data_IF_646837553506
#
_entry.id   IF_646837553506
#
_cell.length_a   1.000
_cell.length_b   1.000
_cell.length_c   1.000
_cell.angle_alpha   90.00
_cell.angle_beta   90.00
_cell.angle_gamma   90.00
#
_symmetry.space_group_name_H-M   'P 1'
#
loop_
_entity.id
_entity.type
_entity.pdbx_description
1 polymer ?
#
# COMPACT_ATOMS: atom_id res chain seq x y z
N UNK A 1 0.99 -0.85 -17.45
CA UNK A 1 2.68 0.20 -17.68
C UNK A 1 2.75 0.37 -18.83
N UNK A 2 3.21 -0.47 -20.21
CA UNK A 2 3.34 -0.44 -21.27
C UNK A 2 2.45 0.55 -22.21
N UNK A 3 1.17 0.41 -21.62
CA UNK A 3 0.24 1.20 -22.51
C UNK A 3 0.60 2.64 -22.51
N UNK A 4 0.66 3.16 -21.50
CA UNK A 4 1.17 4.20 -21.42
C UNK A 4 2.38 5.10 -22.42
N UNK A 5 3.57 3.91 -21.81
CA UNK A 5 4.59 3.99 -22.62
C UNK A 5 4.80 4.17 -24.39
N UNK A 6 3.87 2.98 -24.88
CA UNK A 6 3.57 3.60 -26.07
C UNK A 6 2.37 4.29 -26.39
N UNK A 7 1.50 5.33 -25.91
CA UNK A 7 1.03 5.97 -26.25
C UNK A 7 1.58 7.37 -25.92
N UNK A 8 2.77 7.62 -24.64
CA UNK A 8 3.54 8.59 -25.13
C UNK A 8 4.59 8.98 -26.27
N UNK A 9 5.19 7.30 -26.60
CA UNK A 9 5.91 7.27 -27.53
C UNK A 9 5.17 7.55 -29.16
N UNK A 10 4.11 7.58 -29.25
CA UNK A 10 3.14 7.88 -30.46
C UNK A 10 2.54 9.15 -30.26
N UNK A 11 2.44 10.22 -29.10
CA UNK A 11 2.36 11.06 -28.72
C UNK A 11 3.18 12.04 -29.05
N UNK A 12 4.36 11.90 -28.77
CA UNK A 12 5.61 12.91 -28.47
C UNK A 12 6.61 11.76 -28.76
N UNK A 13 6.90 11.81 -30.36
CA UNK A 13 8.43 10.93 -30.95
C UNK A 13 9.41 10.85 -30.79
N UNK A 14 9.82 12.54 -30.70
CA UNK A 14 10.98 12.95 -30.33
C UNK A 14 11.18 13.71 -28.86
N UNK A 15 10.53 13.27 -27.89
CA UNK A 15 10.67 14.30 -26.78
C UNK A 15 11.51 13.77 -26.26
N UNK A 16 12.78 15.34 -25.67
CA UNK A 16 13.84 14.65 -25.19
C UNK A 16 13.61 14.75 -23.89
N UNK A 17 12.45 14.73 -23.73
CA UNK A 17 12.13 14.81 -22.07
C UNK A 17 12.52 13.40 -20.99
N UNK A 18 13.23 13.14 -20.34
CA UNK A 18 13.97 11.75 -19.54
C UNK A 18 12.40 11.48 -18.43
N UNK A 19 11.56 12.39 -18.01
CA UNK A 19 10.45 12.20 -17.17
C UNK A 19 9.17 11.48 -17.67
N UNK A 20 8.80 10.42 -17.07
CA UNK A 20 7.74 9.25 -17.00
C UNK A 20 6.61 9.87 -17.62
N UNK A 21 6.48 10.85 -16.97
CA UNK A 21 4.59 11.93 -17.01
C UNK A 21 5.27 12.98 -17.69
N UNK A 22 5.19 13.35 -18.21
CA UNK A 22 4.53 14.78 -19.54
C UNK A 22 3.35 14.89 -20.10
N UNK A 23 3.24 15.97 -19.94
CA UNK A 23 2.20 16.66 -20.98
C UNK A 23 2.41 17.75 -21.62
N UNK A 24 1.30 18.58 -22.59
CA UNK A 24 1.60 19.04 -24.08
C UNK A 24 2.91 20.08 -23.79
N UNK A 25 3.27 20.32 -22.49
CA UNK A 25 3.87 21.96 -22.52
C UNK A 25 5.46 21.09 -22.15
N UNK A 26 5.20 20.08 -21.15
CA UNK A 26 6.95 19.78 -20.66
C UNK A 26 7.22 18.76 -21.63
N UNK A 27 6.50 18.44 -22.78
CA UNK A 27 7.14 17.45 -23.86
C UNK A 27 8.04 18.03 -25.14
N UNK A 28 8.04 19.62 -24.74
CA UNK A 28 8.96 20.35 -25.16
C UNK A 28 9.73 20.77 -24.76
N UNK A 29 10.16 20.42 -23.15
CA UNK A 29 11.13 20.88 -22.19
C UNK A 29 11.43 19.66 -22.14
N UNK A 30 12.95 20.25 -20.94
CA UNK A 30 13.47 18.92 -19.96
C UNK A 30 13.05 19.19 -18.56
N UNK A 31 12.39 19.44 -18.47
CA UNK A 31 11.75 19.75 -16.97
C UNK A 31 10.05 18.79 -16.30
N UNK A 32 10.47 18.12 -15.21
CA UNK A 32 9.18 17.30 -14.67
C UNK A 32 7.82 17.96 -14.63
N UNK A 33 6.81 17.65 -15.07
CA UNK A 33 5.66 18.15 -14.91
C UNK A 33 5.70 18.49 -13.33
N UNK A 34 4.80 20.01 -13.52
CA UNK A 34 4.58 20.43 -12.02
C UNK A 34 4.09 19.53 -10.89
N UNK A 35 4.15 19.80 -9.69
CA UNK A 35 3.43 18.93 -8.52
C UNK A 35 1.69 19.39 -8.06
N UNK A 36 1.81 20.29 -9.00
CA UNK A 36 -0.01 20.96 -8.86
C UNK A 36 -0.31 20.33 -10.33
N UNK A 37 -0.08 20.08 -11.33
CA UNK A 37 -0.78 19.27 -12.24
C UNK A 37 -0.86 17.72 -11.50
N UNK A 38 0.15 17.05 -10.99
CA UNK A 38 -0.23 16.12 -10.82
C UNK A 38 -1.06 15.89 -9.42
N UNK A 39 -1.10 16.87 -8.60
CA UNK A 39 -1.92 16.55 -7.51
C UNK A 39 -3.81 17.22 -8.39
N UNK A 40 -3.76 17.86 -9.48
CA UNK A 40 -5.01 18.06 -10.01
C UNK A 40 -5.72 17.38 -10.71
N UNK A 41 -5.12 16.41 -11.19
CA UNK A 41 -5.24 15.01 -12.13
C UNK A 41 -5.74 14.09 -11.39
N UNK A 42 -5.80 14.06 -9.73
CA UNK A 42 -6.08 13.33 -8.70
C UNK A 42 -7.43 14.20 -7.91
N UNK A 43 -7.41 15.35 -8.29
CA UNK A 43 -8.55 16.58 -7.40
C UNK A 43 -10.14 15.04 -8.04
N UNK A 44 -11.37 15.54 -6.86
CA UNK A 44 -12.24 15.07 -6.89
C UNK A 44 -12.50 13.70 -6.48
N UNK A 45 -11.23 13.06 -6.46
CA UNK A 45 -11.40 11.38 -6.94
C UNK A 45 -11.01 10.92 -4.95
N UNK A 46 -11.59 9.93 -4.38
CA UNK A 46 -11.32 9.67 -3.12
C UNK A 46 -10.29 9.02 -2.85
N UNK A 47 -9.31 8.63 -4.05
CA UNK A 47 -7.86 8.26 -3.76
C UNK A 47 -6.91 9.26 -4.34
N UNK A 48 -6.61 10.40 -3.25
CA UNK A 48 -5.56 11.64 -3.19
C UNK A 48 -3.85 10.84 -3.10
N UNK A 49 -3.02 11.25 -3.83
CA UNK A 49 -1.71 11.34 -3.90
C UNK A 49 -1.16 10.65 -2.76
N UNK A 50 -1.72 11.59 -1.30
CA UNK A 50 -0.69 11.43 0.08
C UNK A 50 -1.53 10.09 0.39
N UNK A 51 -3.08 10.14 0.20
CA UNK A 51 -3.81 8.61 0.70
C UNK A 51 -3.18 7.27 -0.17
N UNK A 52 -2.88 7.59 -1.46
CA UNK A 52 -2.19 6.18 -1.77
C UNK A 52 -0.78 6.19 -1.20
N UNK A 53 -0.39 6.92 -1.00
CA UNK A 53 1.29 7.04 -0.14
C UNK A 53 0.83 6.63 1.14
N UNK A 54 -0.15 6.65 1.50
CA UNK A 54 -0.10 6.26 3.30
C UNK A 54 -1.14 4.96 3.37
N UNK A 55 -1.70 4.56 2.01
CA UNK A 55 -2.17 3.60 2.09
C UNK A 55 -1.29 1.95 1.98
N UNK A 56 -0.40 2.49 0.65
CA UNK A 56 0.87 1.68 0.14
C UNK A 56 1.53 1.50 1.35
N UNK A 57 2.16 2.33 2.23
CA UNK A 57 3.10 2.27 3.28
C UNK A 57 2.75 1.40 4.67
N UNK A 58 0.79 1.30 4.63
CA UNK A 58 0.23 0.86 5.65
C UNK A 58 0.70 -1.03 5.21
N UNK A 59 -0.31 -1.18 3.97
CA UNK A 59 0.15 -2.44 3.39
C UNK A 59 1.25 -2.95 3.61
N UNK A 60 2.37 -2.08 2.92
CA UNK A 60 3.91 -2.85 3.25
C UNK A 60 4.15 -3.11 4.53
N UNK A 61 4.04 -2.58 5.72
CA UNK A 61 3.75 -2.59 6.67
C UNK A 61 3.33 -4.22 7.51
N UNK A 62 2.17 -3.96 6.81
CA UNK A 62 0.92 -5.30 7.38
C UNK A 62 1.82 -6.67 6.57
N UNK A 63 2.36 -6.13 5.31
CA UNK A 63 2.94 -7.38 4.50
C UNK A 63 3.94 -7.87 5.19
N UNK A 64 4.55 -7.64 5.83
CA UNK A 64 6.06 -7.56 6.31
C UNK A 64 6.35 -7.50 7.55
N UNK A 65 4.91 -7.80 8.62
CA UNK A 65 5.13 -7.85 10.28
C UNK A 65 5.59 -6.79 10.69
N UNK A 66 5.60 -5.52 10.44
CA UNK A 66 5.42 -4.31 10.37
C UNK A 66 7.22 -3.86 10.71
N UNK A 67 7.85 -4.13 10.02
CA UNK A 67 9.50 -3.95 10.36
C UNK A 67 9.65 -2.21 9.87
N UNK A 68 9.96 -1.76 10.94
CA UNK A 68 10.16 0.10 10.75
C UNK A 68 11.47 0.34 9.80
N UNK A 69 12.50 -0.86 9.32
CA UNK A 69 14.17 -1.02 9.20
C UNK A 69 13.46 -0.99 7.85
N UNK A 70 12.87 -1.69 7.37
CA UNK A 70 12.28 -2.50 5.77
C UNK A 70 11.09 -1.14 5.52
N UNK A 71 10.59 -0.53 6.27
CA UNK A 71 10.00 0.59 5.72
C UNK A 71 10.67 1.71 5.41
N UNK A 72 11.80 2.28 6.07
CA UNK A 72 12.57 3.31 5.80
C UNK A 72 13.46 3.33 4.82
N UNK A 73 13.72 1.49 4.18
CA UNK A 73 14.09 1.80 2.84
C UNK A 73 13.44 1.22 1.94
N UNK A 74 12.27 1.10 1.65
CA UNK A 74 11.80 0.89 0.66
C UNK A 74 11.11 2.09 0.21
N UNK A 75 10.64 3.04 1.52
CA UNK A 75 9.48 4.61 0.97
C UNK A 75 11.09 5.65 0.95
N UNK A 76 12.06 5.81 1.73
CA UNK A 76 12.59 6.77 2.12
C UNK A 76 12.15 7.60 3.18
N UNK A 77 11.85 6.93 4.02
CA UNK A 77 10.88 7.93 5.05
C UNK A 77 11.33 7.50 6.09
N UNK A 78 11.06 9.08 7.37
CA UNK A 78 12.03 9.06 8.53
C UNK A 78 11.85 7.85 9.34
N UNK A 79 12.89 7.77 10.45
CA UNK A 79 12.92 6.55 10.99
C UNK A 79 11.67 6.89 11.96
N UNK A 80 10.79 7.99 12.36
CA UNK A 80 10.26 8.21 13.02
C UNK A 80 8.78 8.31 13.01
N UNK A 81 8.57 8.31 11.78
CA UNK A 81 7.60 7.83 10.52
C UNK A 81 7.52 6.36 10.43
N UNK A 82 8.40 5.91 10.06
CA UNK A 82 8.76 3.92 9.88
C UNK A 82 8.13 3.47 11.02
N UNK A 83 8.67 3.92 12.10
CA UNK A 83 8.27 3.24 13.63
C UNK A 83 6.64 3.29 14.16
N UNK A 84 6.48 4.54 13.45
CA UNK A 84 5.45 4.85 13.81
C UNK A 84 4.19 3.81 13.05
N UNK A 85 4.16 3.42 11.61
CA UNK A 85 3.70 2.68 11.01
C UNK A 85 3.84 1.11 11.35
N UNK A 86 4.99 0.70 11.33
CA UNK A 86 5.68 -0.33 12.12
C UNK A 86 4.66 -0.55 13.06
N UNK A 87 4.67 0.30 14.35
CA UNK A 87 3.94 -0.25 15.78
C UNK A 87 2.14 -0.16 15.46
N UNK A 88 1.85 0.48 14.03
CA UNK A 88 0.51 0.13 14.13
C UNK A 88 0.04 -0.65 13.28
N UNK A 89 0.93 -1.35 12.43
CA UNK A 89 0.46 -2.70 11.39
C UNK A 89 0.89 -3.98 12.73
N UNK A 90 1.75 -3.49 13.63
CA UNK A 90 1.98 -5.07 14.55
C UNK A 90 0.68 -5.03 15.51
N UNK A 91 0.31 -3.89 15.84
CA UNK A 91 -1.28 -3.64 16.75
C UNK A 91 -2.18 -4.22 16.14
N UNK A 92 -2.21 -3.80 15.07
CA UNK A 92 -3.27 -4.70 13.82
C UNK A 92 -3.21 -5.66 13.44
N UNK A 93 -1.90 -6.78 13.55
CA UNK A 93 -2.01 -8.04 13.58
C UNK A 93 -2.01 -8.87 14.63
N UNK A 94 -1.56 -8.24 16.03
CA UNK A 94 -2.71 -9.13 16.93
C UNK A 94 -3.42 -9.22 17.20
N UNK A 95 -4.86 -8.38 17.13
CA UNK A 95 -6.09 -9.16 16.81
C UNK A 95 -6.41 -10.07 15.52
N UNK A 96 -5.95 -10.35 14.76
CA UNK A 96 -5.93 -10.94 13.67
C UNK A 96 -5.67 -12.60 14.10
N UNK A 97 -4.67 -12.67 15.01
CA UNK A 97 -4.12 -14.40 15.13
C UNK A 97 -5.46 -14.94 16.49
N UNK A 98 -6.08 -14.14 16.93
CA UNK A 98 -7.06 -14.46 17.92
C UNK A 98 -8.26 -15.28 17.02
N UNK A 99 -8.73 -13.93 16.47
CA UNK A 99 -9.74 -14.71 15.67
C UNK A 99 -9.61 -16.11 14.79
N UNK A 100 -9.31 -16.53 14.32
CA UNK A 100 -9.33 -17.42 13.74
C UNK A 100 -8.99 -18.93 14.51
N UNK A 101 -8.82 -19.21 16.20
CA UNK A 101 -9.00 -20.00 16.66
C UNK A 101 -9.81 -20.38 17.26
N UNK A 102 -11.32 -19.93 17.36
CA UNK A 102 -12.29 -20.34 17.91
C UNK A 102 -13.59 -21.26 17.30
N UNK A 103 -13.06 -21.34 15.90
CA UNK A 103 -13.77 -22.03 14.61
C UNK A 103 -13.42 -23.92 14.90
N UNK A 104 -12.62 -23.92 16.00
CA UNK A 104 -12.13 -25.27 16.10
C UNK A 104 -13.38 -26.16 17.15
N UNK A 105 -14.26 -26.44 16.65
CA UNK A 105 -15.29 -27.47 16.99
C UNK A 105 -15.94 -27.05 18.45
N UNK A 106 -17.20 -27.24 18.44
CA UNK A 106 -18.02 -27.40 19.91
C UNK A 106 -18.66 -28.62 20.22
N UNK A 107 -18.31 -29.40 21.37
CA UNK A 107 -19.38 -30.57 21.61
C UNK A 107 -19.07 -31.90 21.75
N UNK A 108 -17.81 -32.31 22.67
CA UNK A 108 -18.00 -33.52 23.06
C UNK A 108 -18.54 -33.55 24.40
N UNK A 109 -19.89 -34.04 24.61
CA UNK A 109 -19.89 -34.32 26.07
C UNK A 109 -19.76 -35.54 26.34
N UNK A 110 -19.17 -35.89 27.64
CA UNK A 110 -18.72 -37.25 28.05
C UNK A 110 -20.01 -37.51 28.19
N UNK A 111 -20.77 -38.97 27.70
CA UNK A 111 -21.63 -39.87 27.76
C UNK A 111 -21.27 -40.62 29.19
N UNK A 112 -22.30 -40.60 30.37
CA UNK A 112 -21.79 -41.46 31.47
C UNK A 112 -22.63 -42.35 31.07
N UNK A 113 -22.57 -43.46 31.20
CA UNK A 113 -23.44 -44.76 31.04
C UNK A 113 -23.07 -45.56 32.32
N UNK A 114 -24.16 -45.21 33.59
CA UNK A 114 -23.96 -46.30 34.49
C UNK A 114 -25.07 -47.15 34.26
N UNK A 115 -24.72 -48.42 33.99
CA UNK A 115 -25.80 -49.33 33.97
C UNK A 115 -25.58 -49.69 35.50
N UNK A 116 -27.16 -50.49 35.66
CA UNK A 116 -27.53 -51.08 36.99
C UNK A 116 -27.02 -52.20 37.42
N UNK A 117 -26.99 -52.58 38.66
CA UNK A 117 -27.78 -53.59 39.12
C UNK A 117 -29.14 -52.77 40.03
#
# INVERSE_FOLDING_TARGET
MRQWLDQRQRRWPVTTNPYLLINQQTATETGPVSTFWTKKALRGHAATLERLRRDRQLEEALTHGGDPLHLAAVFGIDAKTAIRYATTARQLLEPAAEHHDISANPGQKPSNRIDHP
#
